data_IF_831064386065
#
_entry.id   IF_831064386065
#
_cell.length_a   1.000
_cell.length_b   1.000
_cell.length_c   1.000
_cell.angle_alpha   90.00
_cell.angle_beta   90.00
_cell.angle_gamma   90.00
#
_symmetry.space_group_name_H-M   'P 1'
#
loop_
_entity.id
_entity.type
_entity.pdbx_description
1 polymer ?
#
# COMPACT_ATOMS: atom_id res chain seq x y z
N UNK A 1 5.17 25.33 29.11
CA UNK A 1 5.01 24.27 29.81
C UNK A 1 3.30 23.23 29.85
N UNK A 2 3.59 22.08 28.76
CA UNK A 2 2.08 21.45 28.67
C UNK A 2 2.84 20.03 28.92
N UNK A 3 2.75 19.43 29.78
CA UNK A 3 3.76 17.93 29.29
C UNK A 3 2.82 17.20 28.68
N UNK A 4 3.37 16.48 27.83
CA UNK A 4 3.13 15.49 26.64
C UNK A 4 3.25 14.49 27.92
N UNK A 5 1.98 14.20 28.04
CA UNK A 5 1.63 13.20 29.76
C UNK A 5 1.47 12.08 29.22
N UNK A 6 2.64 11.12 29.79
CA UNK A 6 2.96 9.76 29.65
C UNK A 6 1.97 8.89 30.58
N UNK A 7 0.45 8.94 30.18
CA UNK A 7 -0.47 8.25 30.84
C UNK A 7 -1.78 7.64 29.63
N UNK A 8 -1.28 6.71 28.83
CA UNK A 8 -2.08 5.48 28.24
C UNK A 8 -1.92 4.14 27.55
N UNK A 9 -0.59 3.84 28.31
CA UNK A 9 -0.50 2.32 27.84
C UNK A 9 -1.95 1.87 27.76
N UNK A 10 -2.82 1.74 27.07
CA UNK A 10 -4.03 0.93 27.34
C UNK A 10 -3.32 -0.25 27.09
N UNK A 11 -3.35 -0.88 28.55
CA UNK A 11 -3.02 -2.31 28.61
C UNK A 11 -4.01 -3.25 27.76
N UNK A 12 -3.69 -3.69 26.89
CA UNK A 12 -4.45 -4.69 26.10
C UNK A 12 -4.64 -5.57 26.48
N UNK A 13 -6.17 -6.12 26.73
CA UNK A 13 -6.57 -7.17 27.63
C UNK A 13 -5.58 -8.70 27.29
N UNK A 14 -5.40 -8.96 28.51
CA UNK A 14 -4.52 -10.04 28.74
C UNK A 14 -4.22 -11.14 28.01
N UNK A 15 -2.99 -11.46 27.16
CA UNK A 15 -2.94 -12.32 26.19
C UNK A 15 -1.89 -12.25 24.99
N UNK A 16 -2.25 -11.30 24.21
CA UNK A 16 -2.13 -11.14 22.84
C UNK A 16 -0.48 -10.25 22.51
N UNK A 17 0.93 -10.63 22.34
CA UNK A 17 1.34 -10.11 22.02
C UNK A 17 1.58 -9.44 20.48
N UNK A 18 1.79 -8.14 20.49
CA UNK A 18 2.15 -7.74 19.21
C UNK A 18 2.85 -8.15 17.97
N UNK A 19 2.11 -8.83 16.81
CA UNK A 19 2.50 -9.43 15.60
C UNK A 19 3.76 -8.43 15.13
N UNK A 20 4.68 -9.34 15.05
CA UNK A 20 6.46 -8.35 14.30
C UNK A 20 6.34 -9.00 12.89
N UNK A 21 6.37 -10.65 12.82
CA UNK A 21 6.47 -11.02 11.42
C UNK A 21 5.38 -11.03 10.85
N UNK A 22 5.38 -9.79 9.70
CA UNK A 22 4.65 -9.78 8.74
C UNK A 22 4.32 -9.24 7.52
N UNK A 23 4.33 -10.19 6.65
CA UNK A 23 4.11 -10.37 5.05
C UNK A 23 2.53 -8.87 4.52
N UNK A 24 2.77 -8.11 4.03
CA UNK A 24 2.02 -7.37 3.22
C UNK A 24 2.07 -6.92 2.12
N UNK A 25 1.41 -8.15 1.42
CA UNK A 25 1.28 -8.12 -0.19
C UNK A 25 0.81 -6.74 -0.51
N UNK A 26 1.50 -6.04 -0.91
CA UNK A 26 1.06 -4.50 -1.33
C UNK A 26 0.62 -4.77 -2.93
N UNK A 27 -0.35 -4.62 -2.83
CA UNK A 27 -1.38 -4.62 -4.54
C UNK A 27 -1.20 -3.25 -4.52
N UNK A 28 -1.25 -2.40 -6.50
CA UNK A 28 -1.13 -1.72 -6.97
C UNK A 28 -2.65 -0.67 -6.78
N UNK A 29 -2.62 0.86 -6.43
CA UNK A 29 -3.52 1.36 -6.32
C UNK A 29 -4.38 1.44 -5.29
N UNK A 30 -4.54 0.72 -4.55
CA UNK A 30 -5.36 0.29 -3.36
C UNK A 30 -4.74 0.75 -1.84
N UNK A 31 -4.20 1.96 -1.91
CA UNK A 31 -4.37 3.31 -0.78
C UNK A 31 -3.30 2.09 0.18
N UNK A 32 -2.49 1.75 -0.81
CA UNK A 32 -1.36 0.25 -0.04
C UNK A 32 -0.44 1.12 0.32
N UNK A 33 0.46 2.16 -0.58
CA UNK A 33 1.04 2.84 0.33
C UNK A 33 1.19 3.31 1.79
N UNK A 34 -0.38 4.06 2.24
CA UNK A 34 -0.79 4.38 3.45
C UNK A 34 -0.37 3.43 4.32
N UNK A 35 -0.80 1.63 4.22
CA UNK A 35 -0.86 1.14 5.10
C UNK A 35 0.78 0.83 4.91
N UNK A 36 1.48 0.63 4.28
CA UNK A 36 2.92 0.25 4.28
C UNK A 36 3.59 1.26 5.26
N UNK A 37 3.47 2.66 5.19
CA UNK A 37 3.80 3.80 5.76
C UNK A 37 3.26 3.66 7.70
N UNK A 38 2.40 2.88 7.38
CA UNK A 38 2.00 2.59 9.15
C UNK A 38 3.12 1.23 9.60
N UNK A 39 2.94 0.54 8.91
CA UNK A 39 4.37 -0.76 8.99
C UNK A 39 5.78 0.09 8.92
N UNK A 40 6.27 0.31 8.24
CA UNK A 40 7.23 1.14 8.40
C UNK A 40 7.51 2.31 9.53
N UNK A 41 6.67 2.68 10.14
CA UNK A 41 6.51 3.38 11.65
C UNK A 41 6.90 2.52 12.49
N UNK A 42 6.17 1.64 12.64
CA UNK A 42 5.95 0.50 13.48
C UNK A 42 6.92 -0.26 14.05
N UNK A 43 7.50 -0.37 12.79
CA UNK A 43 8.87 -1.36 12.96
C UNK A 43 9.80 -0.25 12.86
N UNK A 44 9.97 0.66 12.37
CA UNK A 44 11.44 1.74 12.73
C UNK A 44 10.85 1.91 14.18
N UNK A 45 9.88 2.56 14.93
CA UNK A 45 9.72 2.42 16.41
C UNK A 45 10.23 1.53 17.20
N UNK A 46 9.88 0.53 16.62
CA UNK A 46 10.77 -0.85 17.26
C UNK A 46 11.84 -1.78 16.85
N UNK A 47 12.94 -1.03 16.25
CA UNK A 47 14.07 -1.19 15.63
C UNK A 47 14.04 -2.80 14.94
N UNK A 48 12.82 -3.14 13.97
CA UNK A 48 12.06 -4.67 13.59
C UNK A 48 13.45 -4.34 12.00
N UNK A 49 13.98 -5.44 11.46
CA UNK A 49 14.00 -5.82 9.92
C UNK A 49 13.55 -5.75 9.47
N UNK A 50 13.45 -5.16 8.35
CA UNK A 50 12.84 -5.25 6.97
C UNK A 50 13.18 -6.07 5.77
N UNK A 51 12.45 -6.62 4.86
CA UNK A 51 12.93 -7.49 3.80
C UNK A 51 13.02 -6.74 2.97
N UNK A 52 14.09 -5.38 2.64
CA UNK A 52 13.90 -4.37 1.68
C UNK A 52 14.45 -4.53 0.32
N UNK A 53 14.37 -4.27 -0.50
CA UNK A 53 14.63 -4.15 -2.08
C UNK A 53 15.96 -3.62 -2.09
N UNK A 54 16.31 -4.00 -3.41
CA UNK A 54 17.98 -3.26 -3.46
C UNK A 54 17.76 -2.19 -4.25
N UNK A 55 16.68 -2.24 -4.89
CA UNK A 55 16.05 -1.05 -5.34
C UNK A 55 14.39 -0.44 -4.94
N UNK A 56 13.53 -0.25 -5.50
CA UNK A 56 12.35 0.28 -4.86
C UNK A 56 10.94 -0.90 -4.69
N UNK A 57 11.42 -2.02 -5.55
CA UNK A 57 10.34 -3.00 -5.61
C UNK A 57 11.08 -4.17 -5.74
N UNK A 58 10.19 -5.31 -5.23
CA UNK A 58 11.27 -6.69 -4.76
C UNK A 58 11.20 -7.53 -6.17
N UNK A 59 11.73 -6.98 -7.36
CA UNK A 59 11.33 -7.41 -8.28
C UNK A 59 10.47 -7.71 -9.67
N UNK A 60 9.59 -6.56 -9.25
CA UNK A 60 8.35 -6.42 -9.90
C UNK A 60 8.27 -5.97 -11.95
N UNK A 61 8.38 -6.49 -12.21
CA UNK A 61 6.83 -7.13 -12.35
C UNK A 61 6.74 -8.85 -12.69
N UNK A 62 8.49 -9.06 -12.75
CA UNK A 62 8.49 -10.84 -12.30
C UNK A 62 8.44 -11.30 -11.15
N UNK A 63 7.59 -12.75 -11.07
CA UNK A 63 7.50 -13.50 -9.60
C UNK A 63 8.36 -13.26 -9.07
N UNK A 64 8.35 -12.82 -7.35
CA UNK A 64 9.12 -12.35 -6.72
C UNK A 64 10.13 -13.78 -6.37
N UNK A 65 11.67 -13.28 -5.91
CA UNK A 65 12.72 -14.26 -5.73
C UNK A 65 13.07 -13.59 -4.69
N UNK A 66 13.53 -14.22 -3.78
CA UNK A 66 14.12 -14.33 -2.50
C UNK A 66 15.52 -13.53 -2.56
N UNK A 67 16.30 -13.99 -3.13
CA UNK A 67 17.49 -12.78 -3.76
C UNK A 67 17.13 -11.65 -4.07
N UNK A 68 15.68 -10.88 -4.44
CA UNK A 68 15.50 -9.87 -4.84
C UNK A 68 15.73 -8.56 -3.16
N UNK A 69 15.51 -9.77 -1.65
CA UNK A 69 16.02 -8.85 -0.69
C UNK A 69 17.31 -8.52 -0.40
N UNK A 70 17.50 -6.99 0.00
CA UNK A 70 18.93 -6.74 0.35
C UNK A 70 19.19 -7.43 1.72
N UNK A 71 20.76 -8.29 1.40
CA UNK A 71 21.31 -8.68 2.53
C UNK A 71 20.71 -10.61 2.67
N UNK A 72 19.84 -10.77 1.79
CA UNK A 72 19.55 -12.18 1.80
C UNK A 72 20.86 -12.88 1.48
N UNK A 73 20.55 -14.37 3.02
CA UNK A 73 21.98 -15.03 2.48
C UNK A 73 21.17 -16.08 2.45
N UNK A 74 20.43 -16.73 2.17
CA UNK A 74 19.41 -18.26 2.28
C UNK A 74 18.80 -18.20 3.23
N UNK A 75 17.94 -19.10 3.23
CA UNK A 75 16.22 -19.43 4.27
C UNK A 75 17.03 -19.43 5.52
N UNK A 76 16.59 -19.02 6.77
CA UNK A 76 16.87 -18.78 8.20
C UNK A 76 18.01 -17.81 8.16
N UNK A 77 19.00 -17.34 7.20
CA UNK A 77 20.40 -16.65 7.58
C UNK A 77 20.04 -15.25 8.18
N UNK A 78 19.00 -14.76 7.94
CA UNK A 78 18.70 -13.65 8.61
C UNK A 78 17.58 -13.55 9.06
N UNK A 79 17.38 -12.82 10.15
CA UNK A 79 15.62 -12.84 10.36
C UNK A 79 15.09 -11.16 9.91
N UNK A 80 14.14 -11.47 9.52
CA UNK A 80 13.38 -10.57 8.53
C UNK A 80 12.18 -10.22 9.24
N UNK A 81 11.26 -9.34 9.63
CA UNK A 81 10.15 -8.67 10.48
C UNK A 81 8.89 -8.46 9.37
N UNK A 82 9.17 -7.45 8.84
CA UNK A 82 8.59 -6.90 7.88
C UNK A 82 8.53 -7.01 6.42
N UNK A 83 8.33 -7.41 5.49
CA UNK A 83 7.87 -7.37 4.15
C UNK A 83 6.96 -6.87 3.18
N UNK A 84 7.24 -5.89 2.65
CA UNK A 84 5.98 -4.91 2.06
C UNK A 84 5.80 -4.59 0.88
N UNK A 85 7.49 -4.26 0.70
CA UNK A 85 7.36 -3.57 -1.02
C UNK A 85 6.92 -3.99 -2.06
N UNK A 86 6.59 -3.20 -3.12
CA UNK A 86 6.01 -3.49 -4.07
C UNK A 86 6.90 -5.33 -4.81
N UNK A 87 5.80 -6.48 -5.08
CA UNK A 87 6.27 -7.33 -5.62
C UNK A 87 5.35 -8.21 -6.51
N UNK A 88 5.40 -9.02 -7.42
CA UNK A 88 4.38 -10.16 -7.62
C UNK A 88 4.57 -11.27 -7.09
N UNK A 89 3.72 -11.76 -6.01
CA UNK A 89 3.73 -12.84 -4.97
C UNK A 89 4.09 -13.85 -5.56
N UNK A 90 5.22 -14.80 -4.76
CA UNK A 90 5.23 -15.97 -4.92
C UNK A 90 6.05 -16.77 -3.49
N UNK A 91 4.39 -17.48 -3.03
CA UNK A 91 4.43 -17.75 -1.80
C UNK A 91 5.88 -18.24 -1.57
N UNK A 92 6.57 -19.86 -2.04
CA UNK A 92 7.84 -20.62 -2.20
C UNK A 92 9.10 -19.38 -1.62
N UNK A 93 8.94 -18.41 -2.34
CA UNK A 93 10.07 -17.44 -2.66
C UNK A 93 9.73 -16.86 -1.42
N UNK A 94 9.05 -16.59 -0.46
CA UNK A 94 8.20 -15.44 0.31
C UNK A 94 8.82 -16.36 1.61
N UNK A 95 8.19 -17.45 1.70
CA UNK A 95 8.84 -18.20 3.22
C UNK A 95 10.23 -18.57 2.53
N UNK A 96 11.26 -18.07 2.52
CA UNK A 96 12.33 -18.35 2.26
C UNK A 96 13.01 -17.11 2.94
N UNK A 97 12.09 -16.02 3.28
CA UNK A 97 12.73 -14.77 3.55
C UNK A 97 12.13 -15.07 4.84
N UNK A 98 10.50 -14.96 5.18
CA UNK A 98 9.68 -14.37 6.14
C UNK A 98 9.85 -15.70 7.10
N UNK A 99 9.88 -15.93 8.63
CA UNK A 99 9.42 -16.84 9.34
C UNK A 99 7.89 -17.49 9.11
N UNK A 100 7.84 -19.05 9.51
CA UNK A 100 6.70 -19.42 9.58
C UNK A 100 5.71 -18.99 10.17
N UNK A 101 5.67 -18.04 11.61
CA UNK A 101 4.64 -17.36 12.30
C UNK A 101 4.14 -15.96 11.47
N UNK A 102 4.45 -16.34 10.36
CA UNK A 102 4.02 -14.85 10.01
C UNK A 102 2.82 -14.51 9.78
N UNK A 103 1.99 -13.10 9.99
CA UNK A 103 1.01 -12.52 9.62
C UNK A 103 0.77 -12.35 8.21
N UNK A 104 -0.19 -12.64 7.47
CA UNK A 104 -0.42 -12.43 5.89
C UNK A 104 -1.38 -11.90 5.77
N UNK A 105 -1.09 -11.00 5.02
CA UNK A 105 -2.41 -9.74 4.87
C UNK A 105 -2.68 -9.02 3.24
N UNK A 106 -3.62 -8.65 2.89
CA UNK A 106 -3.11 -8.18 1.36
C UNK A 106 -4.08 -6.81 1.32
N UNK A 107 -4.51 -5.98 0.88
CA UNK A 107 -5.57 -4.91 0.40
C UNK A 107 -5.99 -4.95 -1.12
N UNK A 108 -7.46 -4.88 -1.32
CA UNK A 108 -7.64 -4.96 -2.74
C UNK A 108 -9.11 -4.04 -2.59
N UNK A 109 -9.15 -3.55 -3.96
CA UNK A 109 -10.03 -2.57 -4.38
C UNK A 109 -11.21 -2.43 -5.47
N UNK A 110 -12.40 -2.13 -5.82
CA UNK A 110 -13.30 -1.99 -6.82
C UNK A 110 -12.15 -2.29 -7.89
N UNK A 111 -12.51 -2.95 -8.81
CA UNK A 111 -11.54 -2.65 -10.59
C UNK A 111 -12.01 -2.11 -11.22
N UNK A 112 -13.17 -1.42 -10.92
CA UNK A 112 -13.65 -0.23 -11.55
C UNK A 112 -13.00 1.12 -10.61
N UNK A 113 -13.18 1.18 -10.03
CA UNK A 113 -12.14 2.71 -8.97
C UNK A 113 -10.62 1.65 -9.29
N UNK A 114 -10.11 0.83 -9.27
CA UNK A 114 -9.16 0.16 -9.35
C UNK A 114 -8.21 0.51 -11.24
N UNK A 115 -9.15 0.65 -11.53
CA UNK A 115 -8.79 0.86 -13.16
C UNK A 115 -9.01 2.45 -13.47
N UNK A 116 -9.60 3.20 -12.73
CA UNK A 116 -9.70 4.73 -12.85
C UNK A 116 -8.55 5.12 -12.22
N UNK A 117 -7.74 4.93 -10.79
CA UNK A 117 -6.61 4.85 -9.99
C UNK A 117 -5.37 4.86 -11.17
N UNK A 118 -5.50 3.60 -11.50
CA UNK A 118 -4.37 2.95 -12.94
C UNK A 118 -4.37 3.86 -13.75
N UNK A 119 -4.90 3.96 -15.09
CA UNK A 119 -5.14 4.68 -15.82
C UNK A 119 -4.96 5.87 -15.63
N UNK A 120 -5.12 6.64 -14.74
CA UNK A 120 -4.54 7.92 -14.39
C UNK A 120 -2.98 7.79 -13.82
N UNK A 121 -2.93 7.28 -13.28
CA UNK A 121 -1.31 7.10 -12.68
C UNK A 121 -0.05 6.31 -13.41
N UNK A 122 -0.56 5.26 -14.55
CA UNK A 122 0.35 4.64 -15.25
C UNK A 122 -0.04 4.92 -16.77
N UNK A 123 -0.54 5.87 -17.15
CA UNK A 123 -1.15 6.75 -18.38
C UNK A 123 -0.26 7.12 -19.21
N UNK A 124 1.11 7.30 -18.84
CA UNK A 124 2.23 7.14 -19.91
C UNK A 124 3.62 6.48 -19.68
N UNK A 125 2.97 5.76 -18.67
CA UNK A 125 4.28 4.28 -18.53
C UNK A 125 3.17 2.78 -19.15
N UNK A 126 2.19 3.03 -19.31
CA UNK A 126 1.43 1.43 -19.71
C UNK A 126 1.07 1.99 -20.79
N UNK A 127 1.67 1.22 -22.42
CA UNK A 127 1.18 1.35 -23.75
C UNK A 127 -0.10 1.55 -23.82
N UNK A 128 -1.08 0.52 -23.71
CA UNK A 128 -2.82 0.39 -23.62
C UNK A 128 -3.05 1.78 -23.13
N UNK A 129 -2.97 2.56 -21.80
CA UNK A 129 -3.77 3.59 -21.66
C UNK A 129 -3.25 5.06 -22.62
N UNK A 130 -1.75 5.21 -22.78
CA UNK A 130 -0.74 5.88 -23.66
C UNK A 130 -1.49 6.46 -24.74
N UNK A 131 -2.08 5.30 -25.83
CA UNK A 131 -2.47 5.46 -26.80
C UNK A 131 -4.25 5.54 -26.82
N UNK A 132 -4.90 5.10 -25.79
CA UNK A 132 -6.48 5.65 -25.52
C UNK A 132 -6.07 7.32 -24.87
N UNK A 133 -7.37 8.18 -25.43
CA UNK A 133 -7.65 9.45 -25.02
C UNK A 133 -7.85 9.39 -23.50
N UNK A 134 -8.82 9.12 -23.46
CA UNK A 134 -9.68 8.72 -22.08
C UNK A 134 -9.35 7.24 -21.53
N UNK A 135 -10.46 7.50 -20.21
CA UNK A 135 -10.65 5.70 -19.93
C UNK A 135 -11.80 5.65 -20.75
N UNK A 136 -12.83 6.45 -20.57
CA UNK A 136 -13.91 5.86 -21.67
C UNK A 136 -13.55 5.08 -23.04
N UNK A 137 -12.78 6.18 -23.52
CA UNK A 137 -12.20 5.29 -25.26
C UNK A 137 -11.88 4.16 -24.92
N UNK A 138 -10.49 3.70 -23.69
CA UNK A 138 -10.36 2.59 -23.55
C UNK A 138 -11.14 1.34 -22.79
N UNK A 139 -12.34 1.90 -22.23
CA UNK A 139 -13.13 0.95 -21.82
C UNK A 139 -14.38 0.59 -22.76
N UNK A 140 -14.65 1.19 -23.76
CA UNK A 140 -15.01 0.77 -24.94
C UNK A 140 -14.85 0.03 -25.68
N UNK A 141 -13.60 0.14 -26.11
CA UNK A 141 -12.87 -1.12 -27.26
C UNK A 141 -11.19 -1.33 -26.33
N UNK A 142 -11.01 -2.25 -24.86
CA UNK A 142 -9.80 -1.82 -24.66
C UNK A 142 -8.72 -2.75 -25.72
N UNK A 143 -9.54 -4.01 -26.41
CA UNK A 143 -8.41 -4.79 -27.44
C UNK A 143 -8.01 -3.78 -28.45
N UNK A 144 -8.14 -3.19 -29.23
CA UNK A 144 -7.89 -1.77 -29.81
C UNK A 144 -6.30 -1.29 -28.96
N UNK A 145 -6.51 -1.24 -27.73
CA UNK A 145 -5.53 -0.37 -27.25
C UNK A 145 -4.61 -1.36 -26.78
N UNK A 146 -4.99 -2.56 -26.12
CA UNK A 146 -4.05 -3.88 -25.18
C UNK A 146 -3.67 -4.45 -25.98
N UNK A 147 -2.11 -5.01 -26.02
CA UNK A 147 -1.25 -5.88 -26.39
C UNK A 147 -0.50 -6.59 -25.46
N UNK A 148 -0.75 -7.77 -25.19
CA UNK A 148 -0.45 -8.65 -24.00
C UNK A 148 1.58 -8.87 -23.92
N UNK A 149 2.14 -8.21 -24.87
CA UNK A 149 3.39 -8.41 -25.10
C UNK A 149 3.61 -7.12 -24.89
N UNK A 150 3.54 -6.17 -24.89
CA UNK A 150 4.03 -5.03 -24.35
C UNK A 150 4.25 -5.11 -22.57
N UNK A 151 5.64 -4.48 -22.50
CA UNK A 151 5.84 -4.21 -21.51
C UNK A 151 4.93 -3.29 -20.85
N UNK A 152 4.77 -3.25 -19.26
CA UNK A 152 3.69 -2.40 -18.24
C UNK A 152 2.46 -2.49 -18.74
N UNK A 153 1.72 -3.27 -19.81
CA UNK A 153 0.58 -3.61 -20.04
C UNK A 153 -0.40 -4.33 -18.62
N UNK A 154 0.29 -5.15 -17.99
CA UNK A 154 0.30 -5.44 -16.84
C UNK A 154 -1.20 -4.35 -16.13
N UNK A 155 -0.66 -3.35 -15.80
CA UNK A 155 -1.18 -2.16 -15.46
C UNK A 155 -2.38 -1.99 -15.84
N UNK A 156 -3.15 -2.38 -16.68
CA UNK A 156 -4.17 -2.48 -17.58
C UNK A 156 -5.52 -3.29 -17.97
N UNK A 157 -5.30 -4.26 -16.91
CA UNK A 157 -6.00 -5.87 -17.18
C UNK A 157 -5.41 -6.96 -16.27
N UNK A 158 -6.53 -6.85 -15.46
CA UNK A 158 -6.51 -7.77 -13.68
C UNK A 158 -5.27 -7.60 -12.83
N UNK A 159 -5.13 -6.59 -12.52
CA UNK A 159 -3.93 -6.11 -11.54
C UNK A 159 -3.81 -6.69 -10.72
N UNK A 160 -5.06 -6.36 -9.95
CA UNK A 160 -5.53 -7.16 -8.28
C UNK A 160 -4.95 -9.05 -8.96
N UNK A 161 -5.23 -9.64 -9.43
CA UNK A 161 -5.06 -11.17 -9.88
C UNK A 161 -3.35 -11.32 -10.35
N UNK A 162 -3.24 -10.10 -10.97
CA UNK A 162 -1.45 -10.22 -11.22
C UNK A 162 -0.23 -9.61 -10.75
N UNK A 163 -0.57 -9.10 -8.92
CA UNK A 163 0.11 -8.73 -7.66
C UNK A 163 0.17 -9.90 -7.10
N UNK A 164 -0.89 -10.71 -6.95
CA UNK A 164 -1.35 -12.08 -6.55
C UNK A 164 -0.51 -13.36 -6.96
N UNK A 165 0.37 -12.86 -8.06
CA UNK A 165 1.37 -13.83 -8.59
C UNK A 165 0.88 -14.17 -9.84
N UNK A 166 -0.37 -14.61 -10.31
CA UNK A 166 -1.20 -15.32 -11.27
C UNK A 166 -0.95 -14.50 -13.04
N UNK A 167 -1.35 -15.07 -13.86
CA UNK A 167 -1.71 -14.37 -15.15
C UNK A 167 -2.71 -13.60 -15.89
N UNK A 168 -2.49 -12.26 -15.68
CA UNK A 168 -3.57 -10.82 -15.78
C UNK A 168 -4.30 -11.70 -17.26
N UNK A 169 -3.79 -11.79 -18.14
CA UNK A 169 -3.88 -12.06 -19.39
C UNK A 169 -4.73 -13.44 -19.99
N UNK A 170 -5.09 -14.47 -18.70
CA UNK A 170 -5.97 -15.61 -18.72
C UNK A 170 -7.21 -14.99 -18.74
N UNK A 171 -8.22 -15.80 -19.75
CA UNK A 171 -9.55 -15.64 -20.14
C UNK A 171 -10.34 -15.86 -19.25
N UNK A 172 -11.43 -15.26 -18.29
CA UNK A 172 -12.04 -15.90 -17.20
C UNK A 172 -12.65 -17.33 -17.35
N UNK A 173 -12.55 -18.28 -16.41
CA UNK A 173 -13.00 -19.25 -16.37
C UNK A 173 -13.48 -19.65 -14.94
N UNK A 174 -14.63 -20.33 -14.74
CA UNK A 174 -15.39 -20.29 -12.84
C UNK A 174 -13.93 -20.67 -12.02
N UNK A 175 -13.20 -22.17 -12.65
CA UNK A 175 -12.59 -23.12 -12.14
C UNK A 175 -11.32 -21.87 -11.93
N UNK A 176 -10.66 -21.37 -12.89
CA UNK A 176 -9.40 -20.55 -12.66
C UNK A 176 -8.94 -19.34 -11.52
N UNK A 177 -10.93 -19.06 -11.62
CA UNK A 177 -11.47 -17.40 -10.65
C UNK A 177 -11.51 -18.12 -9.19
N UNK A 178 -12.39 -19.28 -9.23
CA UNK A 178 -11.91 -20.38 -8.17
C UNK A 178 -11.21 -20.51 -7.12
N UNK A 179 -9.82 -21.17 -8.34
CA UNK A 179 -8.23 -21.37 -7.70
C UNK A 179 -7.70 -20.48 -6.99
N UNK A 180 -8.21 -19.16 -7.62
CA UNK A 180 -7.42 -18.04 -7.64
C UNK A 180 -7.67 -17.71 -5.99
N UNK A 181 -9.25 -17.67 -6.22
CA UNK A 181 -9.32 -17.17 -4.34
C UNK A 181 -9.26 -18.07 -3.57
N UNK A 182 -9.15 -19.23 -4.02
CA UNK A 182 -9.03 -20.30 -2.66
C UNK A 182 -7.61 -20.24 -2.08
N UNK A 183 -6.90 -20.07 -3.15
CA UNK A 183 -5.15 -19.71 -2.87
C UNK A 183 -4.76 -18.35 -2.20
N UNK A 184 -5.85 -17.61 -1.87
CA UNK A 184 -5.90 -16.08 -1.79
C UNK A 184 -6.07 -15.99 0.15
N UNK A 185 -7.66 -17.10 0.15
CA UNK A 185 -7.87 -17.25 1.41
C UNK A 185 -7.37 -18.06 1.43
N UNK A 186 -7.02 -19.27 1.62
CA UNK A 186 -5.65 -20.15 2.36
C UNK A 186 -4.33 -19.23 2.85
N UNK A 187 -3.95 -18.72 1.83
CA UNK A 187 -2.73 -17.72 2.41
C UNK A 187 -2.69 -16.27 3.26
N UNK A 188 -3.48 -15.66 2.96
CA UNK A 188 -3.60 -14.04 3.53
C UNK A 188 -4.97 -14.12 4.45
N UNK A 189 -4.13 -14.05 6.17
CA UNK A 189 -5.23 -14.43 7.07
C UNK A 189 -6.43 -12.66 7.05
N UNK A 190 -6.17 -11.98 6.27
CA UNK A 190 -6.75 -10.93 6.17
C UNK A 190 -6.67 -9.82 4.62
N UNK A 191 -7.77 -10.22 3.87
CA UNK A 191 -7.81 -9.17 2.85
C UNK A 191 -8.58 -7.80 3.40
N UNK A 192 -7.49 -6.65 3.24
CA UNK A 192 -8.65 -5.30 3.69
C UNK A 192 -9.31 -4.99 2.17
N UNK A 193 -9.88 -3.67 1.87
CA UNK A 193 -11.24 -3.34 1.50
C UNK A 193 -11.03 -1.78 1.24
N UNK A 194 -10.20 -1.23 0.41
CA UNK A 194 -9.78 0.27 0.55
C UNK A 194 -10.79 1.11 0.62
N UNK A 195 -12.05 0.56 -0.07
CA UNK A 195 -13.98 1.43 -0.01
C UNK A 195 -14.05 2.02 1.77
N UNK A 196 -14.09 1.04 2.27
CA UNK A 196 -14.01 0.66 3.41
C UNK A 196 -12.10 0.71 4.59
N UNK A 197 -11.82 1.49 4.20
CA UNK A 197 -10.19 1.66 4.59
C UNK A 197 -10.19 1.95 6.47
N UNK A 198 -11.35 2.74 7.17
CA UNK A 198 -10.71 3.01 8.28
C UNK A 198 -11.61 1.44 8.94
N UNK A 199 -12.16 0.79 8.70
CA UNK A 199 -12.74 -0.23 8.97
C UNK A 199 -12.02 -1.38 8.62
N UNK A 200 -11.18 -1.45 7.54
CA UNK A 200 -10.43 -2.46 7.21
C UNK A 200 -8.90 -1.92 8.58
N UNK A 201 -8.64 -0.79 8.15
CA UNK A 201 -7.61 -0.05 9.67
C UNK A 201 -7.88 -0.74 11.09
N UNK A 202 -9.13 -1.18 11.62
CA UNK A 202 -9.82 -1.37 12.79
C UNK A 202 -9.35 -3.17 12.90
N UNK A 203 -9.95 -3.93 11.64
CA UNK A 203 -9.98 -5.29 11.30
C UNK A 203 -8.00 -5.71 11.63
N UNK A 204 -7.46 -4.53 10.85
CA UNK A 204 -5.89 -4.84 11.09
C UNK A 204 -5.45 -4.63 12.25
N UNK A 205 -5.75 -3.61 13.10
CA UNK A 205 -5.42 -3.42 14.33
C UNK A 205 -5.52 -4.59 15.21
N UNK A 206 -6.70 -5.25 15.13
CA UNK A 206 -7.13 -6.20 16.18
C UNK A 206 -6.10 -7.62 15.97
N UNK A 207 -5.59 -7.82 14.48
CA UNK A 207 -5.57 -8.60 13.80
C UNK A 207 -3.61 -9.41 13.85
N UNK A 208 -3.65 -7.99 13.96
CA UNK A 208 -1.78 -7.54 14.57
C UNK A 208 -1.42 -7.59 16.14
N UNK A 209 -2.37 -7.23 16.93
CA UNK A 209 -2.59 -6.68 17.96
C UNK A 209 -1.70 -5.91 18.44
N UNK A 210 -1.88 -4.22 17.63
CA UNK A 210 -1.71 -3.51 17.79
C UNK A 210 -1.86 -2.53 18.35
N UNK A 211 -1.87 -1.29 18.74
CA UNK A 211 -2.31 0.15 19.39
C UNK A 211 -2.84 1.04 18.76
N UNK A 212 -3.81 1.56 18.95
CA UNK A 212 -4.44 2.63 17.91
C UNK A 212 -3.70 3.47 17.32
N UNK A 213 -2.40 4.20 17.89
CA UNK A 213 -1.80 4.92 17.24
C UNK A 213 -0.69 4.41 16.18
N UNK A 214 -0.59 3.18 16.26
CA UNK A 214 0.35 2.57 15.42
C UNK A 214 -0.77 2.30 13.97
N UNK A 215 -1.82 2.69 14.07
CA UNK A 215 -2.54 2.54 12.60
C UNK A 215 -3.76 3.88 12.32
N UNK A 216 -3.17 4.48 12.97
CA UNK A 216 -3.63 5.97 12.57
C UNK A 216 -2.80 6.65 11.14
N UNK A 217 -3.72 6.98 10.19
CA UNK A 217 -2.94 7.72 9.28
C UNK A 217 -3.65 8.56 8.50
N UNK A 218 -2.93 10.07 8.09
CA UNK A 218 -3.85 10.55 7.15
C UNK A 218 -3.88 10.31 5.79
N UNK A 219 -5.56 11.04 5.11
CA UNK A 219 -5.74 9.90 4.18
C UNK A 219 -5.31 11.27 3.18
N UNK A 220 -4.41 11.25 2.19
CA UNK A 220 -3.99 11.90 1.12
C UNK A 220 -5.18 11.44 -0.03
N UNK A 221 -5.68 13.25 0.16
CA UNK A 221 -7.02 12.81 -2.06
C UNK A 221 -5.94 12.98 -2.62
N UNK A 222 -5.75 12.20 -4.05
CA UNK A 222 -5.09 12.71 -5.35
C UNK A 222 -6.66 12.85 -6.28
N UNK A 223 -6.31 13.94 -6.78
CA UNK A 223 -7.04 14.55 -7.60
C UNK A 223 -7.15 14.14 -9.28
N UNK A 224 -8.11 13.68 -9.36
CA UNK A 224 -8.19 13.19 -11.24
C UNK A 224 -9.54 13.52 -11.48
N UNK A 225 -10.15 14.31 -12.28
CA UNK A 225 -11.92 14.39 -12.53
C UNK A 225 -12.06 14.43 -13.93
N UNK A 226 -11.27 14.39 -14.63
CA UNK A 226 -11.97 14.63 -16.35
C UNK A 226 -11.59 13.05 -17.02
N UNK A 227 -10.56 13.02 -17.17
CA UNK A 227 -9.59 12.20 -18.30
C UNK A 227 -10.39 10.53 -17.71
N UNK A 228 -10.56 10.45 -16.32
CA UNK A 228 -11.48 9.27 -15.75
C UNK A 228 -12.58 8.97 -15.93
N UNK A 229 -13.38 9.68 -16.19
CA UNK A 229 -14.93 9.77 -16.13
C UNK A 229 -15.53 8.59 -17.04
N UNK A 230 -16.42 7.56 -16.23
CA UNK A 230 -16.89 6.82 -17.16
C UNK A 230 -18.86 6.65 -17.17
N UNK A 231 -19.27 6.06 -18.07
CA UNK A 231 -20.33 5.98 -18.04
C UNK A 231 -21.11 4.66 -17.08
N UNK A 232 -22.50 4.64 -16.58
CA UNK A 232 -22.28 3.05 -16.28
C UNK A 232 -21.94 1.96 -17.30
N UNK A 233 -22.41 2.36 -18.48
CA UNK A 233 -21.94 1.38 -19.70
C UNK A 233 -20.70 1.03 -19.14
N UNK A 234 -19.78 2.39 -19.55
CA UNK A 234 -18.44 1.64 -19.36
C UNK A 234 -17.76 1.38 -18.33
N UNK A 235 -18.68 1.49 -17.04
CA UNK A 235 -18.20 0.77 -15.79
C UNK A 235 -18.43 -1.15 -16.25
N UNK A 236 -19.42 -1.32 -16.65
CA UNK A 236 -19.76 -2.52 -17.25
C UNK A 236 -18.63 -3.10 -17.99
N UNK A 237 -18.56 -2.75 -18.59
CA UNK A 237 -17.20 -2.83 -19.89
C UNK A 237 -16.16 -3.07 -19.01
N UNK A 238 -15.59 -2.00 -18.39
CA UNK A 238 -14.36 -2.31 -17.01
C UNK A 238 -14.14 -3.50 -16.25
N UNK A 239 -15.55 -4.07 -15.68
CA UNK A 239 -15.95 -5.41 -15.09
C UNK A 239 -15.71 -6.43 -15.97
N UNK A 240 -16.07 -6.46 -17.57
CA UNK A 240 -16.31 -7.37 -18.12
C UNK A 240 -14.61 -7.83 -18.19
N UNK A 241 -13.95 -6.41 -18.57
CA UNK A 241 -12.49 -6.84 -19.08
C UNK A 241 -11.54 -7.20 -18.12
N UNK A 242 -11.83 -6.91 -16.77
CA UNK A 242 -11.13 -7.57 -15.69
C UNK A 242 -12.07 -8.01 -14.93
N UNK A 243 -12.67 -9.15 -15.82
CA UNK A 243 -13.85 -10.69 -14.92
C UNK A 243 -13.14 -10.89 -13.71
N UNK A 244 -11.21 -11.67 -13.72
CA UNK A 244 -10.90 -12.25 -12.84
C UNK A 244 -10.73 -11.10 -11.65
N UNK A 245 -10.00 -10.10 -11.89
CA UNK A 245 -10.30 -8.97 -10.64
C UNK A 245 -11.50 -9.06 -9.61
N UNK A 246 -12.44 -8.80 -10.80
CA UNK A 246 -14.20 -8.75 -10.39
C UNK A 246 -14.76 -10.00 -9.71
N UNK A 247 -14.64 -10.97 -9.74
CA UNK A 247 -14.66 -12.38 -9.12
C UNK A 247 -14.14 -11.71 -8.00
N UNK A 248 -12.83 -11.83 -7.83
CA UNK A 248 -12.43 -12.20 -6.58
C UNK A 248 -12.53 -10.52 -5.66
N UNK A 249 -13.02 -9.74 -5.87
CA UNK A 249 -13.71 -8.54 -5.43
C UNK A 249 -14.95 -8.73 -5.06
N UNK A 250 -15.70 -9.35 -5.46
CA UNK A 250 -16.97 -10.12 -5.25
C UNK A 250 -16.79 -10.81 -4.07
N UNK A 251 -15.80 -11.90 -3.96
CA UNK A 251 -16.38 -12.77 -2.75
C UNK A 251 -15.24 -12.24 -1.76
N UNK A 252 -14.24 -11.50 -1.91
CA UNK A 252 -13.47 -11.11 -0.44
C UNK A 252 -14.36 -9.58 -0.02
N UNK A 253 -14.75 -8.64 -0.81
CA UNK A 253 -16.23 -7.87 0.05
C UNK A 253 -17.18 -8.44 0.48
N UNK A 254 -17.59 -9.64 0.38
CA UNK A 254 -18.30 -10.37 0.94
C UNK A 254 -18.10 -11.14 2.16
N UNK A 255 -17.08 -11.80 1.98
CA UNK A 255 -16.17 -12.43 3.39
C UNK A 255 -15.73 -11.14 4.07
N UNK A 256 -15.39 -10.16 3.78
CA UNK A 256 -14.96 -8.62 4.55
C UNK A 256 -15.95 -7.95 5.53
N UNK A 257 -17.73 -8.03 4.74
CA UNK A 257 -18.33 -7.90 5.57
C UNK A 257 -18.81 -9.16 6.45
N UNK A 258 -19.19 -10.77 6.28
CA UNK A 258 -18.62 -11.16 7.03
C UNK A 258 -17.80 -10.92 8.84
N UNK A 259 -16.73 -11.05 8.69
CA UNK A 259 -15.36 -10.63 9.44
C UNK A 259 -16.61 -9.44 10.18
N UNK A 260 -16.75 -8.59 9.31
CA UNK A 260 -17.40 -7.30 10.30
C UNK A 260 -18.53 -7.64 11.33
N UNK A 261 -19.78 -8.06 10.72
CA UNK A 261 -20.24 -9.08 11.69
C UNK A 261 -20.26 -9.80 12.11
N UNK A 262 -18.65 -10.39 11.88
CA UNK A 262 -18.03 -11.05 13.36
C UNK A 262 -17.67 -10.50 14.32
N UNK A 263 -16.84 -9.32 14.04
CA UNK A 263 -16.27 -8.37 14.89
C UNK A 263 -17.64 -7.75 15.38
N UNK A 264 -18.76 -7.40 15.27
CA UNK A 264 -19.71 -6.39 15.91
C UNK A 264 -19.64 -5.49 15.44
N UNK A 265 -20.95 -5.17 14.52
CA UNK A 265 -21.28 -3.90 13.70
C UNK A 265 -20.98 -2.62 14.54
N UNK A 266 -21.65 -2.46 16.11
CA UNK A 266 -21.77 -1.18 17.10
C UNK A 266 -20.24 -1.18 17.29
N UNK A 267 -19.36 -2.33 17.85
CA UNK A 267 -17.85 -1.94 18.21
C UNK A 267 -17.31 -1.47 16.98
N UNK A 268 -17.53 -2.31 16.15
CA UNK A 268 -16.73 -1.72 14.22
C UNK A 268 -17.07 -0.23 14.54
N UNK A 269 -18.36 0.41 14.79
CA UNK A 269 -18.44 1.81 14.69
C UNK A 269 -17.73 2.61 15.82
N UNK A 270 -18.16 2.29 16.99
CA UNK A 270 -16.85 2.63 18.01
C UNK A 270 -15.78 2.85 17.53
N UNK A 271 -14.96 1.71 17.43
CA UNK A 271 -13.54 1.88 16.94
C UNK A 271 -13.78 3.05 15.90
N UNK A 272 -14.08 3.13 14.90
CA UNK A 272 -13.96 4.07 13.61
C UNK A 272 -14.10 5.14 13.98
N UNK A 273 -14.87 5.57 14.76
CA UNK A 273 -14.79 7.14 14.91
C UNK A 273 -13.61 6.73 16.67
N UNK A 274 -13.53 6.64 16.87
CA UNK A 274 -11.96 6.66 17.90
C UNK A 274 -11.31 6.62 16.98
N UNK A 275 -10.80 6.18 16.09
CA UNK A 275 -9.98 6.11 15.01
C UNK A 275 -9.85 7.38 14.48
N UNK A 276 -11.02 7.64 13.49
CA UNK A 276 -11.36 8.81 13.36
C UNK A 276 -10.57 10.05 14.51
N UNK A 277 -11.38 10.19 15.43
CA UNK A 277 -11.35 11.45 16.80
C UNK A 277 -9.52 11.50 17.12
N UNK A 278 -9.27 10.32 16.84
CA UNK A 278 -7.47 10.07 16.79
C UNK A 278 -6.45 10.85 15.76
N UNK A 279 -7.55 10.67 14.59
CA UNK A 279 -6.27 11.15 13.44
C UNK A 279 -6.35 12.59 13.39
N UNK A 280 -8.13 13.06 13.81
CA UNK A 280 -8.19 14.28 13.57
C UNK A 280 -6.95 15.36 14.80
N UNK A 281 -7.05 14.42 16.01
CA UNK A 281 -5.86 15.44 16.70
C UNK A 281 -4.90 15.12 16.42
N UNK A 282 -4.41 14.51 15.85
CA UNK A 282 -2.81 14.31 15.28
C UNK A 282 -3.05 15.22 13.84
N UNK A 283 -3.58 15.49 13.26
CA UNK A 283 -3.52 16.09 12.13
C UNK A 283 -3.38 17.54 12.41
N UNK A 284 -3.81 18.27 13.81
CA UNK A 284 -4.37 19.43 14.18
C UNK A 284 -2.77 19.88 14.96
N UNK A 285 -2.10 18.50 15.18
CA UNK A 285 -0.84 18.72 16.15
C UNK A 285 0.29 18.77 14.61
N UNK A 286 0.15 18.15 13.92
CA UNK A 286 1.24 17.62 12.66
C UNK A 286 0.93 18.74 11.83
N UNK A 287 -0.15 18.86 11.01
CA UNK A 287 -0.15 19.47 10.17
C UNK A 287 -0.45 20.63 10.32
N UNK A 288 0.12 21.47 8.98
CA UNK A 288 -0.61 23.07 8.12
C UNK A 288 -1.67 22.80 7.66
N UNK A 289 -2.13 24.37 7.89
CA UNK A 289 -3.64 24.87 7.35
C UNK A 289 -4.41 23.74 7.14
N UNK A 290 -4.74 23.48 8.70
CA UNK A 290 -5.49 22.41 9.08
C UNK A 290 -5.94 21.09 8.20
N UNK A 291 -4.40 20.74 8.02
CA UNK A 291 -4.49 19.03 7.58
C UNK A 291 -4.69 18.92 5.73
N UNK A 292 -4.64 20.55 5.57
CA UNK A 292 -5.08 20.17 3.72
C UNK A 292 -3.88 19.50 2.74
N UNK A 293 -3.91 18.37 1.97
CA UNK A 293 -3.84 18.28 1.35
C UNK A 293 -2.82 19.09 0.38
N UNK A 294 -1.31 19.56 -0.29
CA UNK A 294 -0.59 20.52 -0.87
C UNK A 294 0.06 19.52 -2.21
N UNK A 295 0.19 20.53 -3.26
CA UNK A 295 0.84 19.80 -4.67
C UNK A 295 2.57 20.02 -3.74
N UNK A 296 2.98 18.97 -4.58
CA UNK A 296 4.27 18.80 -4.20
C UNK A 296 5.31 19.46 -4.47
N UNK A 297 5.08 20.33 -5.42
CA UNK A 297 5.86 21.80 -5.96
C UNK A 297 5.61 23.07 -4.83
N UNK A 298 4.42 22.88 -3.81
CA UNK A 298 4.34 23.68 -2.41
C UNK A 298 4.89 23.49 -1.86
N UNK A 299 5.40 22.02 -1.24
CA UNK A 299 5.89 21.28 -0.16
C UNK A 299 7.43 21.74 0.17
N UNK A 300 7.63 22.72 0.97
CA UNK A 300 9.31 23.08 0.98
C UNK A 300 10.04 22.14 1.77
N UNK A 301 9.91 21.53 2.19
CA UNK A 301 10.80 19.90 2.91
C UNK A 301 10.69 19.10 1.46
N UNK A 302 12.02 19.10 0.67
CA UNK A 302 12.29 18.12 -0.27
C UNK A 302 11.80 16.78 0.50
N UNK A 303 12.53 16.70 0.99
CA UNK A 303 12.49 14.92 1.82
C UNK A 303 11.50 14.20 1.58
N UNK A 304 9.77 15.41 1.91
CA UNK A 304 8.78 14.93 1.77
C UNK A 304 7.89 14.85 0.54
N UNK A 305 8.57 15.70 -0.39
CA UNK A 305 7.89 15.49 -1.37
C UNK A 305 7.64 14.85 -2.44
N UNK A 306 6.01 14.00 -2.56
CA UNK A 306 5.66 12.75 -3.14
C UNK A 306 6.24 12.61 -4.78
N UNK A 307 6.46 11.38 -5.05
CA UNK A 307 6.94 11.37 -6.23
C UNK A 307 5.88 11.61 -7.32
N UNK A 308 6.32 12.07 -8.21
CA UNK A 308 5.09 12.34 -9.19
C UNK A 308 4.78 11.26 -10.49
N UNK A 309 3.52 11.04 -10.66
CA UNK A 309 3.53 9.51 -12.17
C UNK A 309 2.35 9.98 -12.74
N UNK A 310 2.00 10.05 -14.19
CA UNK A 310 0.86 10.15 -14.88
C UNK A 310 0.24 11.47 -15.03
N UNK A 311 -0.88 11.10 -15.06
CA UNK A 311 -2.30 12.75 -15.01
C UNK A 311 -2.21 13.18 -13.65
N UNK A 312 -2.34 12.42 -12.33
CA UNK A 312 -2.57 12.66 -11.31
C UNK A 312 -1.23 13.40 -10.52
N UNK A 313 -1.77 14.75 -9.86
CA UNK A 313 -0.76 14.98 -8.87
C UNK A 313 -1.37 14.37 -7.61
N UNK A 314 -0.32 14.29 -7.07
CA UNK A 314 -0.31 13.61 -5.97
C UNK A 314 0.30 14.55 -5.13
N UNK A 315 -1.04 14.63 -3.99
CA UNK A 315 -0.25 15.78 -2.81
C UNK A 315 -0.07 14.93 -1.59
N UNK A 316 0.64 16.08 -1.33
CA UNK A 316 1.50 15.70 0.26
C UNK A 316 1.17 16.84 1.21
N UNK A 317 1.89 16.54 2.77
CA UNK A 317 1.28 17.58 3.81
C UNK A 317 2.49 18.11 3.84
N UNK A 318 2.41 19.60 4.71
CA UNK A 318 3.34 19.92 5.55
C UNK A 318 2.96 19.97 6.89
N UNK A 319 4.29 19.95 7.49
CA UNK A 319 4.02 20.22 9.12
C UNK A 319 3.79 21.47 10.11
N UNK A 320 3.52 21.53 10.90
CA UNK A 320 3.89 22.54 11.62
C UNK A 320 4.38 23.11 11.95
N UNK A 321 5.12 24.73 12.19
CA UNK A 321 5.94 24.97 12.51
C UNK A 321 6.39 25.13 13.91
N UNK A 322 7.45 25.43 14.02
CA UNK A 322 7.38 25.29 15.71
C UNK A 322 7.22 24.27 16.88
N UNK A 323 7.08 23.27 16.01
CA UNK A 323 7.19 21.76 16.94
C UNK A 323 8.40 21.76 17.68
N UNK A 324 8.35 20.85 18.99
CA UNK A 324 9.51 20.62 19.33
C UNK A 324 9.88 19.01 18.40
N UNK A 325 11.54 19.05 18.77
CA UNK A 325 12.24 17.69 18.45
C UNK A 325 11.36 16.23 18.22
N UNK A 326 10.84 15.93 19.02
CA UNK A 326 9.98 14.38 19.77
C UNK A 326 8.89 14.60 18.64
N UNK A 327 7.81 15.86 18.75
CA UNK A 327 6.98 15.85 18.41
C UNK A 327 6.94 16.06 16.38
N UNK A 328 8.25 17.11 15.68
CA UNK A 328 8.27 17.01 14.93
C UNK A 328 9.02 15.80 14.18
N UNK A 329 9.79 14.75 14.96
CA UNK A 329 10.12 13.46 14.32
C UNK A 329 8.79 12.43 14.73
N UNK A 330 8.04 12.66 15.51
CA UNK A 330 7.03 11.22 15.17
C UNK A 330 5.38 12.18 14.01
N UNK A 331 5.59 13.59 13.48
CA UNK A 331 4.76 13.70 13.05
C UNK A 331 5.25 13.52 11.13
N UNK A 332 6.86 13.54 11.03
CA UNK A 332 7.53 13.60 10.03
C UNK A 332 7.27 12.11 9.32
N UNK A 333 7.18 11.29 10.44
CA UNK A 333 7.18 9.38 9.95
C UNK A 333 5.70 9.46 9.21
N UNK A 334 4.63 9.84 9.91
CA UNK A 334 3.07 9.59 9.45
C UNK A 334 3.20 10.28 8.52
N UNK A 335 4.22 11.37 7.50
CA UNK A 335 3.79 11.97 6.19
C UNK A 335 4.42 11.62 5.62
N UNK A 336 5.87 11.07 5.82
CA UNK A 336 6.97 10.43 5.18
C UNK A 336 6.60 9.73 4.12
N UNK A 337 6.92 10.04 2.52
CA UNK A 337 6.34 9.33 1.36
C UNK A 337 7.15 7.92 1.31
N UNK A 338 6.63 7.14 0.57
CA UNK A 338 6.82 5.42 0.37
C UNK A 338 8.43 5.55 0.03
N UNK A 339 8.94 6.22 -0.86
CA UNK A 339 10.65 6.35 -1.55
C UNK A 339 11.54 6.66 -0.54
N UNK A 340 11.40 8.14 0.15
CA UNK A 340 12.15 8.52 1.00
C UNK A 340 11.66 7.45 2.48
N UNK A 341 10.75 7.26 2.72
CA UNK A 341 10.71 5.98 4.03
C UNK A 341 11.67 4.85 3.50
N UNK A 342 11.85 4.77 2.88
CA UNK A 342 12.71 3.19 2.71
C UNK A 342 14.05 3.81 2.55
N UNK A 343 14.45 5.04 2.07
CA UNK A 343 15.60 5.14 1.68
C UNK A 343 15.90 5.30 3.75
N UNK A 344 15.10 5.87 4.60
CA UNK A 344 15.52 5.98 5.64
C UNK A 344 15.75 4.31 6.56
N UNK A 345 14.80 3.67 6.05
CA UNK A 345 14.76 2.11 6.86
C UNK A 345 16.22 1.33 6.18
N UNK A 346 16.92 1.57 5.37
CA UNK A 346 17.85 1.14 4.21
C UNK A 346 18.68 1.53 4.85
N UNK A 347 19.13 2.86 4.93
CA UNK A 347 20.21 3.50 5.79
C UNK A 347 20.01 3.02 7.04
N UNK A 348 19.37 3.22 7.23
CA UNK A 348 19.24 2.17 9.50
C UNK A 348 19.87 0.98 9.88
N UNK A 349 19.03 0.50 8.59
CA UNK A 349 19.22 -1.31 8.51
C UNK A 349 21.01 -1.86 8.00
N UNK A 350 20.87 -0.62 6.81
CA UNK A 350 22.50 -1.26 6.64
C UNK A 350 23.39 0.05 6.18
N UNK A 351 23.91 0.68 7.96
CA UNK A 351 25.00 1.49 7.43
C UNK A 351 26.12 1.39 6.61
N UNK A 352 26.49 2.43 5.90
CA UNK A 352 27.54 2.28 5.08
C UNK A 352 28.86 2.33 6.05
N UNK A 353 29.69 1.52 6.04
CA UNK A 353 31.15 1.62 6.61
C UNK A 353 31.52 3.36 5.96
N UNK A 354 31.92 4.06 6.62
CA UNK A 354 32.38 5.22 6.55
C UNK A 354 33.86 5.71 5.39
N UNK A 355 32.95 5.69 4.33
CA UNK A 355 33.71 6.24 3.18
C UNK A 355 33.11 7.63 2.63
N UNK A 356 34.23 8.21 3.15
CA UNK A 356 33.83 10.07 2.20
C UNK A 356 33.59 9.76 1.08
N UNK A 357 31.97 10.54 0.55
CA UNK A 357 32.08 10.44 -0.68
C UNK A 357 30.41 11.05 -0.62
N UNK A 358 30.63 12.69 -1.27
CA UNK A 358 29.72 13.19 -1.43
C UNK A 358 28.35 12.73 -1.88
N UNK A 359 27.20 12.96 -1.32
CA UNK A 359 25.78 12.40 -1.99
C UNK A 359 25.27 13.21 -3.10
N UNK A 360 24.94 13.28 -4.01
CA UNK A 360 24.64 13.55 -4.94
C UNK A 360 24.53 12.52 -6.06
N UNK A 361 23.65 11.79 -6.38
CA UNK A 361 23.01 10.60 -7.81
C UNK A 361 21.94 9.66 -7.40
N UNK A 362 21.46 9.58 -6.47
CA UNK A 362 20.51 8.71 -6.29
C UNK A 362 18.59 8.80 -7.07
N UNK A 363 18.78 10.16 -6.96
CA UNK A 363 17.32 10.51 -7.93
C UNK A 363 17.31 10.57 -9.07
N UNK A 364 17.97 9.72 -9.95
CA UNK A 364 17.95 10.09 -11.45
C UNK A 364 17.62 8.38 -11.95
N UNK A 365 17.36 7.35 -11.00
CA UNK A 365 17.13 6.10 -11.50
C UNK A 365 16.45 5.35 -10.62
N UNK A 366 15.10 6.17 -10.31
CA UNK A 366 13.60 5.73 -9.92
C UNK A 366 13.33 5.02 -11.23
N UNK A 367 13.50 3.78 -11.64
CA UNK A 367 12.15 3.02 -12.32
C UNK A 367 10.96 4.04 -12.41
N UNK A 368 10.58 4.16 -13.45
CA UNK A 368 9.24 4.34 -14.01
C UNK A 368 8.16 3.47 -13.01
N UNK A 369 8.09 3.35 -11.56
CA UNK A 369 7.00 2.74 -11.31
C UNK A 369 5.73 1.96 -12.17
#
# INVERSE_FOLDING_TARGET
MLALNKRSLEVSPVGFFPHTHIMFLKTHKTASSTVLNMLSRFGEERDLHFALPLGYQLGYPLPFNAHRVKGYRGPRAVEFHIMGNHMRFNKPEVEKVMPADTFYFSIIRNPVALAESSFAYYKEVAPAFRKAKTLGDFADDPKKYYDPRLRNNHYARNLLLFDFGMDHNANFSATLAQRAEEMIRQTFRLILVSEYFDQSMILLRHGLCWPLDAVVSFRGRSQAKTLTNVTEEQREKLRQWNALDWHLYKSFNRTFWEEINRFGLAQMEEEVALLRMRREELAQVCLRDGGKPVEAHRIRDRNIRPYQSGLVKILGYELQPGLDNATRTACLRMIRPEIQYKDVLDAKQFPRATTNINTWQSLKNIPKL
#
